data_IF_335453660118
#
_entry.id   IF_335453660118
#
_cell.length_a   1.000
_cell.length_b   1.000
_cell.length_c   1.000
_cell.angle_alpha   90.00
_cell.angle_beta   90.00
_cell.angle_gamma   90.00
#
_symmetry.space_group_name_H-M   'P 1'
#
loop_
_entity.id
_entity.type
_entity.pdbx_description
1 polymer ?
#
# COMPACT_ATOMS: atom_id res chain seq x y z
N UNK A 1 9.00 -12.89 16.87
CA UNK A 1 8.34 -11.82 15.07
C UNK A 1 7.23 -11.02 15.85
N UNK A 2 7.40 -9.65 15.67
CA UNK A 2 6.55 -8.59 15.75
C UNK A 2 5.05 -8.97 16.14
N UNK A 3 4.70 -8.82 16.68
CA UNK A 3 3.00 -9.54 17.65
C UNK A 3 3.84 -10.40 18.44
N UNK A 4 4.50 -10.89 18.33
CA UNK A 4 4.65 -12.27 19.69
C UNK A 4 5.02 -11.62 21.10
N UNK A 5 4.49 -11.86 22.17
CA UNK A 5 4.52 -11.29 23.65
C UNK A 5 5.71 -11.49 23.73
N UNK A 6 6.13 -10.27 24.37
CA UNK A 6 7.60 -9.66 24.93
C UNK A 6 8.37 -9.73 24.08
N UNK A 7 7.71 -9.22 22.45
CA UNK A 7 8.50 -8.69 21.21
C UNK A 7 8.51 -7.69 20.83
N UNK A 8 9.76 -6.43 21.06
CA UNK A 8 9.60 -4.85 20.58
C UNK A 8 9.76 -5.06 19.20
N UNK A 9 8.87 -4.24 18.57
CA UNK A 9 9.01 -4.03 17.52
C UNK A 9 10.28 -3.11 17.03
N UNK A 10 10.69 -3.37 15.91
CA UNK A 10 11.71 -2.97 14.98
C UNK A 10 11.62 -1.39 15.11
N UNK A 11 12.35 -0.33 15.30
CA UNK A 11 12.65 0.77 15.29
C UNK A 11 11.77 1.65 13.86
N UNK A 12 12.25 0.89 12.52
CA UNK A 12 12.47 1.57 11.47
C UNK A 12 11.63 0.11 10.87
N UNK A 13 10.66 -0.21 10.49
CA UNK A 13 9.62 -1.25 10.31
C UNK A 13 9.83 -0.93 8.51
N UNK A 14 9.95 0.30 7.75
CA UNK A 14 10.23 0.60 6.83
C UNK A 14 11.06 -0.17 5.69
N UNK A 15 12.20 -0.92 6.95
CA UNK A 15 13.33 -1.66 6.04
C UNK A 15 13.30 -3.13 6.10
N UNK A 16 11.99 -3.55 6.37
CA UNK A 16 11.80 -4.90 6.62
C UNK A 16 10.36 -5.45 5.87
N UNK A 17 10.56 -6.38 5.26
CA UNK A 17 9.53 -6.46 4.09
C UNK A 17 8.37 -7.78 4.89
N UNK A 18 8.87 -8.29 6.21
CA UNK A 18 7.74 -8.87 6.98
C UNK A 18 7.18 -8.42 8.58
N UNK A 19 6.37 -8.03 8.22
CA UNK A 19 5.78 -7.63 9.98
C UNK A 19 5.60 -8.70 11.49
N UNK A 20 5.16 -9.46 11.24
CA UNK A 20 5.01 -10.80 12.09
C UNK A 20 5.31 -12.65 11.88
N UNK A 21 5.70 -12.22 10.30
CA UNK A 21 5.61 -13.55 9.59
C UNK A 21 4.76 -13.95 8.81
N UNK A 22 3.80 -13.16 8.89
CA UNK A 22 2.08 -14.06 8.39
C UNK A 22 1.94 -12.30 7.31
N UNK A 23 2.19 -11.16 7.96
CA UNK A 23 2.05 -9.66 7.05
C UNK A 23 3.05 -9.52 6.87
N UNK A 24 3.00 -8.49 5.71
CA UNK A 24 3.83 -7.90 5.14
C UNK A 24 4.31 -6.15 5.90
N UNK A 25 5.14 -5.36 5.95
CA UNK A 25 4.88 -4.16 6.37
C UNK A 25 4.38 -3.57 5.35
N UNK A 26 3.87 -1.77 5.80
CA UNK A 26 3.47 -0.94 5.42
C UNK A 26 4.26 -0.83 3.94
N UNK A 27 5.59 -0.75 3.75
CA UNK A 27 6.06 0.00 3.20
C UNK A 27 6.73 -1.37 1.84
N UNK A 28 6.64 -2.96 2.01
CA UNK A 28 6.38 -3.81 1.25
C UNK A 28 4.73 -3.90 0.46
N UNK A 29 4.09 -3.57 1.27
CA UNK A 29 2.70 -3.50 0.60
C UNK A 29 2.67 -2.21 -0.52
N UNK A 30 2.88 -0.99 -0.05
CA UNK A 30 3.31 0.40 -1.02
C UNK A 30 4.13 -0.73 -2.24
N UNK A 31 5.18 -0.65 -1.85
CA UNK A 31 6.06 -1.62 -3.31
C UNK A 31 5.26 -2.18 -3.71
N UNK A 32 4.56 -3.32 -3.07
CA UNK A 32 3.82 -4.32 -4.58
C UNK A 32 2.62 -3.46 -5.63
N UNK A 33 2.05 -2.79 -4.37
CA UNK A 33 1.05 -2.31 -5.04
C UNK A 33 1.63 -0.89 -6.06
N UNK A 34 2.75 -0.16 -5.73
CA UNK A 34 2.96 0.61 -6.98
C UNK A 34 3.33 -0.41 -8.74
N UNK A 35 3.83 -1.57 -8.33
CA UNK A 35 4.70 -2.51 -8.90
C UNK A 35 3.04 -2.86 -10.07
N UNK A 36 2.31 -2.68 -9.12
CA UNK A 36 0.77 -3.61 -9.95
C UNK A 36 0.04 -2.56 -10.53
N UNK A 37 -0.19 -1.69 -10.04
CA UNK A 37 -0.57 -0.22 -10.69
C UNK A 37 0.15 0.66 -11.76
N UNK A 38 1.24 0.74 -11.35
CA UNK A 38 2.38 1.09 -12.19
C UNK A 38 2.97 0.51 -12.98
N UNK A 39 2.84 -0.22 -12.72
CA UNK A 39 4.32 -1.48 -13.19
C UNK A 39 3.97 -2.55 -14.34
N UNK A 40 4.51 -3.51 -14.86
CA UNK A 40 4.71 -3.95 -15.64
C UNK A 40 3.71 -5.71 -15.18
N UNK A 41 3.43 -5.86 -13.61
CA UNK A 41 3.24 -6.81 -13.32
C UNK A 41 1.67 -7.69 -13.53
N UNK A 42 1.23 -6.86 -13.93
CA UNK A 42 -0.80 -7.09 -14.60
C UNK A 42 -0.47 -6.99 -16.16
N UNK A 43 -1.38 -8.15 -16.22
CA UNK A 43 -2.00 -8.10 -18.00
C UNK A 43 -3.36 -8.13 -18.14
N UNK A 44 -4.49 -7.32 -18.60
CA UNK A 44 -4.18 -5.89 -19.16
C UNK A 44 -3.60 -5.00 -18.04
N UNK A 45 -2.89 -4.53 -18.53
CA UNK A 45 -2.19 -3.77 -17.20
C UNK A 45 -3.33 -3.04 -16.74
N UNK A 46 -3.27 -2.30 -15.39
CA UNK A 46 -4.39 -1.41 -14.75
C UNK A 46 -4.36 -0.34 -15.66
N UNK A 47 -5.44 0.30 -15.83
CA UNK A 47 -5.37 1.99 -16.05
C UNK A 47 -6.53 2.21 -14.86
N UNK A 48 -5.42 3.38 -14.11
CA UNK A 48 -6.21 3.97 -13.73
C UNK A 48 -7.33 4.82 -13.78
N UNK A 49 -6.64 5.63 -14.59
CA UNK A 49 -7.69 6.71 -15.63
C UNK A 49 -9.12 6.63 -15.41
N UNK A 50 -9.50 5.53 -15.12
CA UNK A 50 -11.55 5.04 -15.07
C UNK A 50 -11.51 5.80 -13.63
N UNK A 51 -10.24 5.48 -12.41
CA UNK A 51 -10.72 5.88 -11.20
C UNK A 51 -10.34 7.27 -10.97
N UNK A 52 -9.47 7.79 -11.67
CA UNK A 52 -8.59 9.34 -11.50
C UNK A 52 -10.53 10.07 -11.23
N UNK A 53 -11.23 10.05 -12.13
CA UNK A 53 -12.67 10.64 -12.52
C UNK A 53 -13.28 10.80 -11.20
N UNK A 54 -13.35 9.55 -10.32
CA UNK A 54 -13.73 9.49 -9.29
C UNK A 54 -13.20 9.67 -8.26
N UNK A 55 -11.64 9.86 -8.21
CA UNK A 55 -11.20 10.04 -7.07
C UNK A 55 -11.07 11.43 -6.55
N UNK A 56 -10.97 12.20 -7.86
CA UNK A 56 -10.90 13.75 -8.20
C UNK A 56 -12.38 14.20 -7.95
N UNK A 57 -13.40 13.78 -8.19
CA UNK A 57 -15.45 13.83 -7.90
C UNK A 57 -14.93 13.90 -6.19
N UNK A 58 -14.42 12.50 -5.75
CA UNK A 58 -14.77 12.92 -4.14
C UNK A 58 -13.88 13.94 -3.31
N UNK A 59 -12.57 13.93 -3.91
CA UNK A 59 -11.89 14.96 -3.30
C UNK A 59 -12.46 16.57 -3.19
N UNK A 60 -12.91 16.43 -4.60
CA UNK A 60 -13.69 17.85 -4.54
C UNK A 60 -14.74 17.91 -4.31
N UNK A 61 -15.95 16.74 -3.48
CA UNK A 61 -16.65 17.03 -2.81
C UNK A 61 -16.36 16.97 -1.19
N UNK A 62 -15.41 16.71 -0.84
CA UNK A 62 -14.48 16.59 0.73
C UNK A 62 -14.26 18.04 0.54
N UNK A 63 -13.77 18.24 -0.34
CA UNK A 63 -13.30 20.33 -0.53
C UNK A 63 -14.04 21.30 -0.30
N UNK A 64 -15.57 20.80 -0.44
CA UNK A 64 -17.08 21.76 -0.66
C UNK A 64 -17.62 21.60 0.29
N UNK A 65 -16.68 20.86 1.63
CA UNK A 65 -17.74 20.58 3.05
C UNK A 65 -16.78 21.44 4.24
#
# INVERSE_FOLDING_TARGET
>A
MCGDAGVVACDDASQYVSWDGYHLTEAAYRLMTKGLLDGPYTIPKFNVSCFIGETIRNFNDYAMK
#
